data_IF_813933439674
#
_entry.id   IF_813933439674
#
_cell.length_a   1.000
_cell.length_b   1.000
_cell.length_c   1.000
_cell.angle_alpha   90.00
_cell.angle_beta   90.00
_cell.angle_gamma   90.00
#
_symmetry.space_group_name_H-M   'P 1'
#
loop_
_entity.id
_entity.type
_entity.pdbx_description
1 polymer ?
#
# COMPACT_ATOMS: atom_id res chain seq x y z
N UNK A 1 39.48 49.43 21.84
CA UNK A 1 38.43 48.57 21.11
C UNK A 1 38.53 47.59 21.38
N UNK A 2 36.70 47.33 21.76
CA UNK A 2 36.06 45.98 22.50
C UNK A 2 35.29 45.37 21.27
N UNK A 3 35.92 44.38 21.92
CA UNK A 3 34.85 43.17 20.57
C UNK A 3 34.02 42.39 21.83
N UNK A 4 32.69 42.55 20.85
CA UNK A 4 31.32 42.03 21.58
C UNK A 4 31.22 40.76 20.69
N UNK A 5 31.49 39.41 21.34
CA UNK A 5 31.28 38.23 20.75
C UNK A 5 29.51 38.03 21.14
N UNK A 6 28.67 37.51 20.17
CA UNK A 6 27.89 37.37 20.56
C UNK A 6 27.59 35.64 20.17
N UNK A 7 27.14 35.09 21.01
CA UNK A 7 26.74 33.83 21.24
C UNK A 7 25.19 33.29 20.54
N UNK A 8 25.17 32.74 19.27
CA UNK A 8 24.51 32.05 18.54
C UNK A 8 23.75 30.66 19.56
N UNK A 9 22.81 30.78 20.14
CA UNK A 9 21.98 29.58 20.85
C UNK A 9 21.05 29.18 19.36
N UNK A 10 21.88 27.77 18.74
CA UNK A 10 21.26 26.72 17.83
C UNK A 10 20.08 26.36 18.91
N UNK A 11 18.49 26.38 18.78
CA UNK A 11 17.39 25.54 18.61
C UNK A 11 17.35 24.59 18.00
N UNK A 12 17.90 23.19 18.32
CA UNK A 12 17.21 22.15 17.68
C UNK A 12 15.16 21.69 17.93
N UNK A 13 15.40 22.15 16.65
CA UNK A 13 13.14 21.16 16.74
C UNK A 13 13.81 20.30 16.91
N UNK A 14 13.54 19.07 18.04
CA UNK A 14 12.77 17.63 18.35
C UNK A 14 11.82 17.50 17.41
N UNK A 15 11.53 17.09 15.99
CA UNK A 15 10.30 16.89 15.66
C UNK A 15 9.92 15.34 16.29
N UNK A 16 9.10 15.33 16.92
CA UNK A 16 8.19 14.81 17.50
C UNK A 16 7.48 14.00 16.36
N UNK A 17 8.14 12.17 15.97
CA UNK A 17 7.32 11.19 15.39
C UNK A 17 5.92 11.06 16.00
N UNK A 18 4.73 11.77 15.44
CA UNK A 18 3.58 10.86 16.01
C UNK A 18 3.51 9.83 16.11
N UNK A 19 3.50 8.71 16.93
CA UNK A 19 3.68 7.14 17.32
C UNK A 19 2.04 6.83 16.90
N UNK A 20 1.85 7.09 15.75
CA UNK A 20 0.59 6.16 15.45
C UNK A 20 0.28 5.09 15.76
N UNK A 21 -0.60 4.57 16.72
CA UNK A 21 -0.93 3.55 17.19
C UNK A 21 -1.43 2.41 16.42
N UNK A 22 -0.58 1.42 16.55
CA UNK A 22 -0.13 0.34 15.85
C UNK A 22 -1.47 -0.70 16.69
N UNK A 23 -2.67 -0.94 15.49
CA UNK A 23 -3.13 -2.00 15.71
C UNK A 23 -2.24 -3.20 16.10
N UNK A 24 -2.75 -3.84 17.08
CA UNK A 24 -2.07 -5.53 17.62
C UNK A 24 -2.45 -6.43 16.17
N UNK A 25 -2.98 -6.13 15.35
CA UNK A 25 -3.45 -7.19 14.12
C UNK A 25 -2.75 -6.56 12.94
N UNK A 26 -1.91 -5.28 13.24
CA UNK A 26 -1.58 -4.38 11.97
C UNK A 26 -2.15 -3.78 11.06
N UNK A 27 -1.75 -3.55 9.60
CA UNK A 27 -2.61 -2.66 8.42
C UNK A 27 -2.09 -2.72 7.63
N UNK A 28 -2.28 -2.52 6.23
CA UNK A 28 -1.39 -2.09 5.25
C UNK A 28 -1.86 -0.74 5.21
N UNK A 29 -0.39 -0.55 4.46
CA UNK A 29 -0.49 0.99 3.35
C UNK A 29 -0.55 0.56 1.73
N UNK A 30 -1.45 0.59 1.43
CA UNK A 30 -1.94 -0.13 -0.09
C UNK A 30 -2.03 1.21 -1.09
N UNK A 31 -1.57 1.06 -2.09
CA UNK A 31 -1.65 1.82 -3.36
C UNK A 31 -2.01 0.85 -4.77
N UNK A 32 -3.08 1.94 -5.41
CA UNK A 32 -3.49 1.36 -6.54
C UNK A 32 -3.15 2.39 -7.57
N UNK A 33 -2.59 1.53 -8.88
CA UNK A 33 -2.07 2.50 -10.31
C UNK A 33 -2.84 1.72 -11.48
N UNK A 34 -3.37 2.46 -11.95
CA UNK A 34 -4.11 2.04 -13.59
C UNK A 34 -3.92 2.61 -14.67
N UNK A 35 -3.69 2.04 -15.94
CA UNK A 35 -3.15 2.63 -16.79
C UNK A 35 -3.68 1.94 -17.96
N UNK A 36 -4.63 2.73 -18.90
CA UNK A 36 -5.00 2.30 -20.11
C UNK A 36 -5.08 3.34 -21.45
N UNK A 37 -4.38 2.24 -22.83
CA UNK A 37 -3.60 2.52 -24.40
C UNK A 37 -4.97 2.77 -24.96
N UNK A 38 -4.59 3.43 -26.10
CA UNK A 38 -5.33 3.65 -27.13
C UNK A 38 -5.98 2.28 -27.95
N UNK A 39 -4.88 1.42 -27.73
CA UNK A 39 -5.07 0.09 -28.39
C UNK A 39 -5.56 -0.83 -27.75
N UNK A 40 -6.19 -0.57 -26.47
CA UNK A 40 -6.69 -1.82 -25.60
C UNK A 40 -5.96 -2.26 -24.33
N UNK A 41 -4.75 -1.76 -24.43
CA UNK A 41 -3.58 -2.23 -23.66
C UNK A 41 -4.25 -1.91 -22.00
N UNK A 42 -3.81 -2.70 -20.78
CA UNK A 42 -4.64 -1.87 -19.58
C UNK A 42 -3.46 -2.85 -18.74
N UNK A 43 -3.27 -1.96 -17.62
CA UNK A 43 -2.27 -2.86 -16.45
C UNK A 43 -2.69 -2.14 -15.41
N UNK A 44 -3.06 -3.22 -14.12
CA UNK A 44 -3.27 -2.83 -12.97
C UNK A 44 -2.05 -3.38 -11.91
N UNK A 45 -1.85 -2.23 -11.15
CA UNK A 45 -0.49 -2.56 -10.04
C UNK A 45 -1.24 -2.31 -9.08
N UNK A 46 -1.36 -3.16 -8.04
CA UNK A 46 -1.83 -3.26 -6.33
C UNK A 46 -0.44 -3.69 -5.75
N UNK A 47 -0.22 -2.49 -4.84
CA UNK A 47 1.13 -2.50 -3.91
C UNK A 47 0.70 -2.39 -2.65
N UNK A 48 0.65 -3.18 -1.79
CA UNK A 48 0.57 -3.44 -0.35
C UNK A 48 1.56 -3.61 0.42
N UNK A 49 1.80 -2.61 1.93
CA UNK A 49 2.67 -2.98 2.70
C UNK A 49 2.28 -3.14 4.22
N UNK A 50 2.18 -4.42 4.48
CA UNK A 50 1.25 -4.79 5.59
C UNK A 50 2.62 -4.41 6.60
N UNK A 51 1.75 -3.93 7.97
CA UNK A 51 2.85 -3.36 8.95
C UNK A 51 2.73 -4.26 10.41
N UNK A 52 3.10 -4.61 11.45
CA UNK A 52 2.37 -4.71 12.77
C UNK A 52 3.58 -4.59 13.68
N UNK A 53 3.03 -4.71 15.04
CA UNK A 53 4.43 -4.04 15.75
C UNK A 53 5.27 -5.51 16.22
N UNK A 54 5.09 -6.63 15.62
CA UNK A 54 5.99 -7.82 15.92
C UNK A 54 6.58 -7.76 14.22
N UNK A 55 6.32 -6.91 13.12
CA UNK A 55 6.92 -7.37 12.12
C UNK A 55 7.19 -5.61 11.51
N UNK A 56 8.65 -5.00 12.06
CA UNK A 56 8.60 -3.76 12.03
C UNK A 56 9.28 -3.39 10.53
N UNK A 57 9.87 -4.23 9.83
CA UNK A 57 10.58 -4.18 8.40
C UNK A 57 9.11 -3.58 7.24
N UNK A 58 8.10 -4.36 7.71
CA UNK A 58 7.16 -4.72 6.68
C UNK A 58 7.04 -5.60 6.00
N UNK A 59 5.68 -6.25 5.44
CA UNK A 59 5.98 -7.32 3.87
C UNK A 59 5.63 -7.00 3.28
N UNK A 60 5.88 -6.52 2.18
CA UNK A 60 5.15 -5.74 0.64
C UNK A 60 4.96 -6.91 -0.20
N UNK A 61 4.24 -6.15 -0.87
CA UNK A 61 3.22 -7.44 -2.11
C UNK A 61 2.74 -6.73 -2.75
N UNK A 62 3.25 -6.93 -4.15
CA UNK A 62 2.47 -6.35 -5.27
C UNK A 62 2.15 -7.64 -6.20
N UNK A 63 0.90 -6.81 -7.06
CA UNK A 63 0.49 -7.77 -8.07
C UNK A 63 0.32 -6.83 -9.22
N UNK A 64 0.27 -7.52 -10.25
CA UNK A 64 -0.02 -6.51 -11.65
C UNK A 64 -0.59 -7.85 -12.22
N UNK A 65 -2.04 -6.83 -12.45
CA UNK A 65 -2.72 -7.66 -13.81
C UNK A 65 -2.70 -6.52 -15.05
N UNK A 66 -2.49 -7.47 -16.44
CA UNK A 66 -2.61 -7.20 -17.68
C UNK A 66 -3.31 -7.59 -18.23
N UNK A 67 -3.87 -6.74 -19.19
CA UNK A 67 -5.00 -7.42 -20.82
C UNK A 67 -4.06 -6.48 -21.69
N UNK A 68 -3.95 -7.52 -22.38
CA UNK A 68 -3.48 -7.12 -24.16
C UNK A 68 -4.11 -7.73 -24.63
N UNK A 69 -4.71 -7.17 -25.54
CA UNK A 69 -5.94 -7.32 -26.38
C UNK A 69 -5.17 -8.29 -27.87
N UNK A 70 -3.81 -7.83 -28.06
CA UNK A 70 -3.09 -8.81 -29.21
C UNK A 70 -2.08 -9.97 -28.70
N UNK A 71 -2.50 -10.45 -27.16
CA UNK A 71 -1.89 -11.48 -26.73
C UNK A 71 -2.85 -12.63 -26.41
N UNK A 72 -2.53 -13.93 -26.25
CA UNK A 72 -2.98 -14.96 -26.31
C UNK A 72 -2.05 -16.24 -25.03
N UNK A 73 -2.70 -16.06 -23.77
CA UNK A 73 -4.07 -15.25 -23.29
C UNK A 73 -3.93 -13.77 -23.53
N UNK A 74 -4.97 -13.26 -23.32
CA UNK A 74 -5.44 -11.45 -23.43
C UNK A 74 -4.86 -10.95 -21.89
N UNK A 75 -4.92 -12.02 -21.23
CA UNK A 75 -5.19 -11.19 -19.51
C UNK A 75 -4.09 -12.55 -19.03
N UNK A 76 -3.56 -11.45 -17.94
CA UNK A 76 -2.51 -12.14 -17.02
C UNK A 76 -2.32 -11.31 -15.94
N UNK A 77 -2.12 -11.98 -15.04
CA UNK A 77 -2.59 -11.83 -13.44
C UNK A 77 -0.89 -12.57 -12.84
N UNK A 78 0.10 -11.52 -11.64
CA UNK A 78 1.09 -12.10 -10.90
C UNK A 78 1.17 -11.32 -10.14
N UNK A 79 1.51 -11.88 -8.56
CA UNK A 79 1.59 -11.32 -7.13
C UNK A 79 3.27 -12.27 -7.01
N UNK A 80 3.58 -10.93 -6.33
CA UNK A 80 5.43 -11.47 -5.88
C UNK A 80 4.72 -12.64 -4.61
N UNK A 81 4.11 -12.02 -3.87
CA UNK A 81 3.74 -12.95 -2.74
C UNK A 81 2.20 -13.55 -2.77
N UNK A 82 2.53 -14.93 -3.19
CA UNK A 82 1.15 -16.08 -2.85
C UNK A 82 0.42 -16.08 -1.74
N UNK A 83 0.93 -15.89 -0.81
CA UNK A 83 -0.29 -15.56 0.07
C UNK A 83 -1.31 -14.29 0.64
N UNK A 84 -0.64 -13.46 -0.19
CA UNK A 84 -1.56 -11.94 -0.41
C UNK A 84 -2.54 -12.50 -1.68
N UNK A 85 -3.69 -11.75 -1.66
CA UNK A 85 -4.43 -11.68 -2.34
C UNK A 85 -5.83 -9.91 -1.90
N UNK A 86 -6.25 -9.64 -3.42
CA UNK A 86 -6.77 -8.41 -3.19
C UNK A 86 -8.13 -8.43 -4.08
N UNK A 87 -9.05 -7.82 -3.64
CA UNK A 87 -10.12 -7.59 -4.52
C UNK A 87 -10.65 -6.20 -4.59
N UNK A 88 -11.29 -5.02 -6.24
CA UNK A 88 -11.56 -3.97 -5.92
C UNK A 88 -12.44 -3.98 -6.85
N UNK A 89 -13.49 -3.27 -5.30
CA UNK A 89 -15.49 -3.19 -6.16
C UNK A 89 -15.64 -1.97 -5.38
N UNK A 90 -16.50 -1.33 -6.67
CA UNK A 90 -17.49 0.13 -5.85
C UNK A 90 -16.81 0.13 -4.60
N UNK A 91 -15.07 0.96 -5.36
CA UNK A 91 -14.17 1.40 -5.05
C UNK A 91 -13.91 1.45 -3.17
N UNK A 92 -14.01 -0.13 -2.96
CA UNK A 92 -14.08 -0.45 -1.72
C UNK A 92 -12.25 -1.31 -1.90
N UNK A 93 -11.22 -1.73 -1.23
CA UNK A 93 -9.97 -2.38 -1.68
C UNK A 93 -10.33 -3.40 -0.52
N UNK A 94 -10.29 -4.62 -0.57
CA UNK A 94 -10.54 -5.75 0.15
C UNK A 94 -8.72 -6.69 0.58
N UNK A 95 -8.34 -7.03 1.24
CA UNK A 95 -7.08 -7.37 1.40
C UNK A 95 -6.99 -8.62 2.16
N UNK A 96 -5.99 -9.63 1.67
CA UNK A 96 -6.47 -10.59 2.67
C UNK A 96 -4.98 -11.48 2.35
N UNK A 97 -4.39 -11.52 4.07
CA UNK A 97 -2.87 -12.63 3.67
C UNK A 97 -2.57 -13.20 4.88
N UNK A 98 -2.08 -14.24 4.45
CA UNK A 98 -1.51 -15.34 5.92
C UNK A 98 -0.10 -14.70 5.80
N UNK A 99 0.00 -14.38 7.03
CA UNK A 99 1.10 -14.28 7.85
C UNK A 99 2.13 -14.92 8.87
N UNK A 100 2.91 -14.89 9.45
CA UNK A 100 3.90 -15.61 10.38
C UNK A 100 3.38 -14.56 11.49
N UNK A 101 3.08 -14.63 12.50
CA UNK A 101 3.04 -13.90 13.71
C UNK A 101 3.22 -14.52 14.96
N UNK A 102 2.61 -14.71 15.85
CA UNK A 102 3.06 -15.88 17.08
C UNK A 102 3.02 -17.19 16.28
N UNK A 103 1.80 -17.33 15.38
CA UNK A 103 1.22 -18.53 14.97
C UNK A 103 0.97 -18.53 13.07
N UNK A 104 0.73 -19.18 12.48
CA UNK A 104 0.56 -18.70 11.00
C UNK A 104 -0.72 -18.00 11.04
N UNK A 105 -1.50 -16.89 11.02
CA UNK A 105 -2.54 -15.97 10.41
C UNK A 105 -3.06 -15.72 9.29
N UNK A 106 -4.10 -15.97 8.81
CA UNK A 106 -5.03 -15.29 8.06
C UNK A 106 -5.36 -13.81 8.63
N UNK A 107 -5.26 -12.79 7.76
CA UNK A 107 -5.44 -11.48 8.52
C UNK A 107 -5.80 -11.11 7.29
N UNK A 108 -7.55 -10.07 7.41
CA UNK A 108 -8.13 -9.35 6.11
C UNK A 108 -8.46 -8.14 6.65
N UNK A 109 -9.03 -7.42 5.24
CA UNK A 109 -9.09 -6.06 5.90
C UNK A 109 -9.82 -5.18 4.87
N UNK A 110 -10.66 -4.42 5.11
CA UNK A 110 -11.07 -3.69 3.45
C UNK A 110 -10.99 -2.13 4.26
N UNK A 111 -11.01 -1.00 2.81
CA UNK A 111 -11.13 0.13 3.40
C UNK A 111 -11.46 0.69 2.19
N UNK A 112 -12.53 1.97 1.88
CA UNK A 112 -12.80 3.00 0.91
C UNK A 112 -11.27 3.27 -0.04
N UNK A 113 -10.96 3.44 -1.21
CA UNK A 113 -9.95 3.59 -1.76
C UNK A 113 -10.82 4.38 -3.33
N UNK A 114 -10.77 5.36 -3.61
CA UNK A 114 -10.97 6.00 -4.60
C UNK A 114 -9.70 6.40 -5.23
N UNK A 115 -10.08 5.88 -6.98
CA UNK A 115 -9.07 6.20 -7.78
C UNK A 115 -9.19 7.64 -8.63
N UNK A 116 -8.20 8.32 -8.49
CA UNK A 116 -8.08 10.05 -8.77
C UNK A 116 -7.33 9.74 -10.44
N UNK A 117 -7.72 10.07 -11.63
CA UNK A 117 -7.76 10.21 -12.74
C UNK A 117 -6.26 11.12 -13.02
N UNK A 118 -5.42 10.60 -13.75
CA UNK A 118 -4.15 11.19 -14.12
C UNK A 118 -4.63 12.67 -15.22
N UNK A 119 -3.80 13.12 -15.36
CA UNK A 119 -4.05 14.86 -15.98
C UNK A 119 -4.78 14.20 -17.91
N UNK A 120 -3.79 13.14 -18.32
CA UNK A 120 -4.26 12.75 -19.66
C UNK A 120 -5.22 11.67 -20.00
N UNK A 121 -5.90 11.48 -18.72
CA UNK A 121 -7.21 10.60 -18.22
C UNK A 121 -6.88 8.65 -18.74
N UNK A 122 -5.93 8.63 -19.03
CA UNK A 122 -4.75 7.25 -19.48
C UNK A 122 -4.57 6.83 -18.04
N UNK A 123 -4.26 7.18 -17.13
CA UNK A 123 -4.16 6.64 -16.03
C UNK A 123 -4.68 6.97 -14.48
N UNK A 124 -5.12 6.22 -13.58
CA UNK A 124 -5.53 6.48 -12.51
C UNK A 124 -4.92 6.16 -11.33
N UNK A 125 -4.77 6.81 -10.27
CA UNK A 125 -4.06 6.14 -8.66
C UNK A 125 -4.74 6.51 -7.75
N UNK A 126 -4.92 5.62 -6.56
CA UNK A 126 -5.14 5.97 -5.22
C UNK A 126 -4.17 5.14 -4.16
N UNK A 127 -4.77 5.33 -3.00
CA UNK A 127 -4.24 5.02 -2.30
C UNK A 127 -4.73 4.82 -0.68
N UNK A 128 -5.06 4.40 0.05
CA UNK A 128 -5.36 3.97 1.67
C UNK A 128 -4.61 3.00 2.45
N UNK A 129 -4.93 3.23 3.82
CA UNK A 129 -4.62 2.44 4.84
C UNK A 129 -5.69 1.39 4.96
N UNK A 130 -5.39 0.31 5.27
CA UNK A 130 -6.45 -0.90 5.72
C UNK A 130 -6.19 -1.34 6.61
N UNK A 131 -6.79 -1.42 8.02
CA UNK A 131 -6.59 -1.58 8.89
C UNK A 131 -7.04 -3.47 9.15
N UNK A 132 -6.24 -4.54 9.47
CA UNK A 132 -6.18 -5.73 9.49
C UNK A 132 -6.81 -6.20 10.58
N UNK A 133 -7.58 -6.89 10.42
CA UNK A 133 -9.05 -7.94 11.53
C UNK A 133 -8.24 -8.78 11.01
N UNK A 134 -8.29 -10.18 12.78
CA UNK A 134 -7.81 -11.47 12.43
C UNK A 134 -9.49 -12.22 11.21
N UNK A 135 -9.07 -12.86 10.18
CA UNK A 135 -10.41 -14.05 9.73
C UNK A 135 -9.64 -15.11 10.45
N UNK A 136 -10.80 -15.59 11.95
CA UNK A 136 -10.54 -17.11 12.38
C UNK A 136 -10.90 -17.75 11.48
N UNK A 137 -9.94 -18.75 10.96
CA UNK A 137 -9.85 -20.13 10.24
C UNK A 137 -10.66 -21.22 11.14
#
# INVERSE_FOLDING_TARGET
MQFTLAALLSLSATTLAAAIPRSTTGSWDVSVTRAGYANGYKSTTVSATYTNDNIAEGITSTCTSVFNPAASPSASESCDNESFSYTYEDDVITLTQTVQLDEVTTVSGSAPLTLTLGSTGRSSSGSATVEATTAVA
#
